data_IF_318700793739
#
_entry.id   IF_318700793739
#
_cell.length_a   1.000
_cell.length_b   1.000
_cell.length_c   1.000
_cell.angle_alpha   90.00
_cell.angle_beta   90.00
_cell.angle_gamma   90.00
#
_symmetry.space_group_name_H-M   'P 1'
#
loop_
_entity.id
_entity.type
_entity.pdbx_description
1 polymer ?
#
# COMPACT_ATOMS: atom_id res chain seq x y z
N UNK A 1 -12.30 -27.64 66.51
CA UNK A 1 -10.72 -27.23 65.90
C UNK A 1 -10.94 -27.49 64.26
N UNK A 2 -11.62 -28.48 63.81
CA UNK A 2 -11.40 -29.18 62.07
C UNK A 2 -12.30 -28.35 61.48
N UNK A 3 -13.06 -27.83 61.41
CA UNK A 3 -13.93 -26.86 60.45
C UNK A 3 -13.02 -25.36 59.98
N UNK A 4 -12.28 -25.23 61.14
CA UNK A 4 -11.10 -23.92 60.62
C UNK A 4 -9.95 -24.38 59.67
N UNK A 5 -9.32 -25.76 60.16
CA UNK A 5 -8.78 -26.13 59.03
C UNK A 5 -9.26 -26.58 57.70
N UNK A 6 -10.51 -26.61 57.04
CA UNK A 6 -11.03 -26.78 55.66
C UNK A 6 -10.72 -25.67 55.37
N UNK A 7 -11.37 -24.60 56.12
CA UNK A 7 -11.73 -23.38 55.19
C UNK A 7 -10.35 -22.46 54.66
N UNK A 8 -9.38 -22.75 55.94
CA UNK A 8 -7.98 -22.05 55.69
C UNK A 8 -7.31 -23.06 54.20
N UNK A 9 -7.56 -23.86 54.10
CA UNK A 9 -7.03 -25.02 52.95
C UNK A 9 -7.83 -24.02 51.62
N UNK A 10 -9.54 -23.84 51.40
CA UNK A 10 -10.20 -23.45 50.11
C UNK A 10 -9.47 -22.36 50.13
N UNK A 11 -9.09 -21.48 51.16
CA UNK A 11 -8.59 -20.46 50.81
C UNK A 11 -7.54 -19.62 50.32
N UNK A 12 -6.64 -20.62 50.50
CA UNK A 12 -4.89 -20.89 49.90
C UNK A 12 -5.21 -21.20 48.46
N UNK A 13 -5.64 -22.18 48.29
CA UNK A 13 -5.92 -22.97 46.67
C UNK A 13 -6.70 -21.65 46.16
N UNK A 14 -7.53 -21.16 46.77
CA UNK A 14 -8.50 -19.90 45.39
C UNK A 14 -7.78 -19.17 45.34
N UNK A 15 -6.77 -18.29 46.38
CA UNK A 15 -5.50 -16.93 46.28
C UNK A 15 -4.69 -17.68 45.41
N UNK A 16 -4.04 -19.14 45.48
CA UNK A 16 -3.33 -19.48 44.58
C UNK A 16 -3.28 -19.57 43.00
N UNK A 17 -5.02 -20.13 42.71
CA UNK A 17 -5.70 -19.62 41.64
C UNK A 17 -5.60 -18.40 41.02
N UNK A 18 -6.12 -17.78 41.40
CA UNK A 18 -6.47 -15.70 41.08
C UNK A 18 -4.50 -15.53 40.98
N UNK A 19 -3.83 -15.49 41.60
CA UNK A 19 -2.35 -15.29 41.77
C UNK A 19 -2.28 -16.16 40.17
N UNK A 20 -2.37 -17.17 39.45
CA UNK A 20 -1.80 -17.72 38.38
C UNK A 20 -2.70 -16.99 37.37
N UNK A 21 -4.18 -17.58 37.37
CA UNK A 21 -4.32 -16.15 36.25
C UNK A 21 -4.39 -15.26 36.24
N UNK A 22 -4.04 -14.39 37.21
CA UNK A 22 -3.30 -12.84 36.80
C UNK A 22 -2.07 -12.99 36.53
N UNK A 23 -1.40 -13.85 37.04
CA UNK A 23 0.27 -13.74 36.25
C UNK A 23 0.28 -14.41 34.91
N UNK A 24 -0.95 -15.23 34.47
CA UNK A 24 -0.72 -15.97 32.78
C UNK A 24 -1.49 -14.55 31.88
N UNK A 25 -2.32 -14.02 32.16
CA UNK A 25 -3.27 -12.30 31.50
C UNK A 25 -1.80 -11.37 32.09
N UNK A 26 -0.89 -11.23 33.11
CA UNK A 26 0.25 -10.02 33.04
C UNK A 26 1.23 -10.67 31.79
N UNK A 27 1.65 -12.17 31.61
CA UNK A 27 2.76 -12.56 30.99
C UNK A 27 1.76 -12.63 29.31
N UNK A 28 0.77 -12.55 29.32
CA UNK A 28 -0.41 -12.74 27.90
C UNK A 28 0.06 -11.37 27.42
N UNK A 29 -0.43 -10.36 28.57
CA UNK A 29 -0.25 -8.56 28.31
C UNK A 29 1.16 -8.36 27.64
N UNK A 30 2.46 -9.25 28.44
CA UNK A 30 3.79 -8.34 28.66
C UNK A 30 4.00 -8.99 26.87
N UNK A 31 3.81 -10.57 26.37
CA UNK A 31 3.95 -11.06 25.15
C UNK A 31 3.26 -10.38 24.08
N UNK A 32 2.49 -9.56 24.90
CA UNK A 32 1.59 -8.62 23.50
C UNK A 32 2.33 -7.34 23.40
N UNK A 33 2.64 -6.66 24.62
CA UNK A 33 2.89 -5.31 24.50
C UNK A 33 4.64 -5.34 23.63
N UNK A 34 5.51 -6.59 23.62
CA UNK A 34 6.83 -6.55 22.49
C UNK A 34 6.52 -6.53 21.31
N UNK A 35 5.31 -6.60 20.86
CA UNK A 35 4.99 -6.77 19.05
C UNK A 35 4.90 -5.17 18.76
N UNK A 36 6.28 -4.45 18.83
CA UNK A 36 6.74 -3.28 17.76
C UNK A 36 6.70 -4.33 16.63
N UNK A 37 5.62 -4.67 15.94
CA UNK A 37 5.38 -5.52 14.87
C UNK A 37 6.35 -4.68 13.67
N UNK A 38 7.59 -4.93 13.52
CA UNK A 38 8.40 -3.98 12.83
C UNK A 38 7.39 -4.47 10.93
N UNK A 39 6.41 -2.92 10.95
CA UNK A 39 5.78 -3.23 9.33
C UNK A 39 6.44 -3.24 8.65
N UNK A 40 8.02 -2.80 8.49
CA UNK A 40 8.39 -2.63 7.36
C UNK A 40 9.55 -3.81 7.08
N UNK A 41 10.17 -4.69 6.05
CA UNK A 41 11.15 -5.39 5.90
C UNK A 41 12.62 -4.11 6.26
N UNK A 42 13.55 -5.36 6.55
CA UNK A 42 14.80 -4.52 6.53
C UNK A 42 15.39 -3.84 5.34
N UNK A 43 14.64 -4.59 4.52
CA UNK A 43 15.26 -3.88 3.05
C UNK A 43 14.43 -2.81 2.33
N UNK A 44 13.46 -2.09 3.68
CA UNK A 44 12.97 -1.07 2.75
C UNK A 44 13.74 0.11 2.16
N UNK A 45 13.12 0.74 1.09
CA UNK A 45 13.69 1.82 0.35
C UNK A 45 15.37 1.14 -0.58
N UNK A 46 15.38 -0.13 -0.70
CA UNK A 46 16.31 -0.68 -1.11
C UNK A 46 15.61 -1.41 -2.93
N UNK A 47 16.09 -1.05 -3.69
CA UNK A 47 15.54 -1.77 -5.37
C UNK A 47 16.20 -2.92 -5.33
N UNK A 48 17.59 -3.08 -5.43
CA UNK A 48 18.14 -4.51 -5.39
C UNK A 48 18.65 -5.00 -4.33
N UNK A 49 18.48 -6.54 -3.96
CA UNK A 49 18.37 -6.59 -2.38
C UNK A 49 19.63 -7.81 -2.21
N UNK A 50 20.62 -7.32 -1.41
CA UNK A 50 21.79 -8.23 -1.04
C UNK A 50 21.53 -8.89 0.27
N UNK A 51 21.80 -10.42 0.62
CA UNK A 51 22.55 -10.65 1.92
C UNK A 51 23.73 -11.32 2.11
N UNK A 52 24.19 -11.33 3.36
CA UNK A 52 25.23 -11.84 3.61
C UNK A 52 25.34 -13.93 3.35
N UNK A 53 26.35 -14.07 2.92
CA UNK A 53 26.19 -15.41 2.96
C UNK A 53 27.63 -15.76 3.38
N UNK A 54 27.53 -17.05 4.09
CA UNK A 54 29.13 -17.20 4.30
C UNK A 54 30.02 -18.02 3.03
N UNK A 55 30.87 -17.87 2.56
CA UNK A 55 31.71 -18.83 1.47
C UNK A 55 32.21 -20.06 2.52
N UNK A 56 31.94 -21.24 2.09
CA UNK A 56 31.95 -22.20 2.68
C UNK A 56 33.89 -22.46 2.98
N UNK A 57 34.11 -22.17 1.94
CA UNK A 57 35.34 -22.85 1.75
C UNK A 57 36.73 -21.74 1.86
N UNK A 58 36.27 -20.46 2.27
CA UNK A 58 37.12 -19.65 3.18
C UNK A 58 37.21 -19.16 4.13
N UNK A 59 35.43 -19.37 4.61
CA UNK A 59 35.09 -18.85 6.05
C UNK A 59 34.41 -17.06 5.92
N UNK A 60 34.70 -16.86 4.73
CA UNK A 60 34.51 -14.96 4.56
C UNK A 60 32.89 -14.82 4.51
N UNK A 61 32.70 -14.18 5.00
CA UNK A 61 31.36 -13.27 4.66
C UNK A 61 30.96 -12.73 3.40
N UNK A 62 30.48 -12.71 2.11
CA UNK A 62 30.07 -11.86 1.32
C UNK A 62 28.55 -11.77 1.29
N UNK A 63 28.76 -10.43 0.65
CA UNK A 63 26.75 -9.88 0.18
C UNK A 63 27.02 -10.40 -1.25
N UNK A 64 26.08 -11.05 -1.46
CA UNK A 64 25.27 -11.55 -2.67
C UNK A 64 24.28 -10.84 -2.90
N UNK A 65 23.87 -10.90 -4.00
CA UNK A 65 22.45 -10.19 -4.86
C UNK A 65 21.25 -11.44 -4.40
N UNK A 66 20.36 -10.85 -3.88
CA UNK A 66 19.31 -12.31 -3.65
C UNK A 66 18.54 -13.06 -4.93
N UNK A 67 18.02 -14.03 -4.99
CA UNK A 67 17.31 -14.54 -6.02
C UNK A 67 16.57 -13.69 -6.73
N UNK A 68 16.26 -13.42 -7.96
CA UNK A 68 15.61 -12.49 -8.33
C UNK A 68 14.60 -13.50 -9.57
N UNK A 69 13.46 -12.96 -10.08
CA UNK A 69 12.43 -13.39 -10.87
C UNK A 69 12.84 -13.06 -12.26
N UNK A 70 12.18 -13.36 -13.23
CA UNK A 70 12.27 -13.59 -14.64
C UNK A 70 12.80 -12.22 -15.13
N UNK A 71 12.46 -10.90 -14.51
CA UNK A 71 12.71 -9.41 -14.48
C UNK A 71 13.35 -9.07 -13.81
N UNK A 72 14.04 -9.32 -12.85
CA UNK A 72 15.37 -9.07 -12.28
C UNK A 72 14.92 -8.50 -11.07
N UNK A 73 13.80 -8.69 -10.63
CA UNK A 73 13.30 -8.35 -9.21
C UNK A 73 13.70 -9.01 -8.25
N UNK A 74 13.37 -8.76 -6.82
CA UNK A 74 14.09 -9.62 -6.10
C UNK A 74 12.72 -10.82 -5.86
N UNK A 75 12.61 -12.33 -5.36
CA UNK A 75 12.34 -12.95 -5.69
C UNK A 75 11.26 -13.27 -4.51
N UNK A 76 10.26 -13.54 -3.85
CA UNK A 76 9.59 -13.54 -2.70
C UNK A 76 8.87 -12.49 -2.06
N UNK A 77 8.30 -12.57 -0.99
CA UNK A 77 7.43 -11.44 -0.32
C UNK A 77 8.28 -11.16 0.70
N UNK A 78 9.30 -11.48 1.29
CA UNK A 78 9.99 -11.34 2.25
C UNK A 78 10.86 -9.53 1.95
N UNK A 79 11.17 -9.74 0.81
CA UNK A 79 11.27 -8.44 0.02
C UNK A 79 10.64 -7.27 -0.10
N UNK A 80 9.59 -7.60 -0.26
CA UNK A 80 8.21 -6.46 -0.03
C UNK A 80 8.31 -4.90 1.19
N UNK A 81 8.15 -3.96 0.75
CA UNK A 81 8.39 -3.27 1.27
C UNK A 81 7.79 -3.42 3.46
N UNK A 82 6.87 -3.97 2.93
CA UNK A 82 6.04 -4.50 4.45
C UNK A 82 6.32 -5.81 4.54
N UNK A 83 6.06 -6.30 5.95
CA UNK A 83 6.48 -7.74 6.34
C UNK A 83 4.64 -8.82 5.89
N UNK A 84 4.69 -9.97 5.98
CA UNK A 84 3.31 -10.31 5.53
C UNK A 84 2.22 -10.60 6.99
N UNK A 85 0.80 -9.84 6.57
CA UNK A 85 -0.01 -9.75 7.51
C UNK A 85 0.46 -8.64 8.40
N UNK A 86 1.49 -7.69 7.92
CA UNK A 86 1.19 -6.49 9.03
C UNK A 86 0.34 -5.39 9.11
N UNK A 87 -0.50 -5.27 8.51
CA UNK A 87 -2.17 -4.85 7.92
C UNK A 87 -3.42 -5.36 8.59
N UNK A 88 -3.31 -6.61 9.18
CA UNK A 88 -4.30 -7.55 9.74
C UNK A 88 -5.44 -6.20 10.24
N UNK A 89 -6.28 -6.03 9.90
CA UNK A 89 -7.54 -5.62 10.39
C UNK A 89 -7.83 -4.05 10.03
N UNK A 90 -6.91 -3.75 8.51
CA UNK A 90 -7.10 -2.45 8.31
C UNK A 90 -7.85 -2.94 6.83
N UNK A 91 -8.32 -1.77 6.57
CA UNK A 91 -9.77 -2.00 5.18
C UNK A 91 -9.67 -0.58 4.34
N UNK A 92 -9.20 -1.48 2.83
CA UNK A 92 -9.07 -0.53 1.51
C UNK A 92 -10.39 -0.61 1.41
N UNK A 93 -10.83 0.93 1.18
CA UNK A 93 -11.99 1.20 0.17
C UNK A 93 -11.83 1.47 -0.80
N UNK A 94 -12.38 0.50 -2.43
CA UNK A 94 -12.11 0.85 -3.61
C UNK A 94 -13.30 1.44 -4.27
N UNK A 95 -13.41 2.24 -5.16
CA UNK A 95 -14.21 2.99 -6.13
C UNK A 95 -13.91 2.28 -7.57
N UNK A 96 -14.24 1.48 -7.75
CA UNK A 96 -13.85 0.50 -8.89
C UNK A 96 -15.04 1.16 -9.74
N UNK A 97 -14.78 1.95 -10.99
CA UNK A 97 -15.41 2.79 -11.81
C UNK A 97 -15.51 1.69 -12.86
N UNK A 98 -14.16 1.36 -13.32
CA UNK A 98 -13.92 0.81 -14.75
C UNK A 98 -13.94 -0.95 -14.79
N UNK A 99 -15.27 -1.57 -15.51
CA UNK A 99 -15.53 -2.82 -15.43
C UNK A 99 -15.16 -3.27 -16.45
N UNK A 100 -14.59 -2.76 -17.46
CA UNK A 100 -14.29 -3.01 -18.87
C UNK A 100 -13.38 -4.05 -18.97
N UNK A 101 -13.18 -5.02 -20.11
CA UNK A 101 -12.55 -5.83 -20.24
C UNK A 101 -12.14 -7.08 -19.42
N UNK A 102 -12.98 -7.03 -18.77
CA UNK A 102 -12.92 -8.21 -18.08
C UNK A 102 -12.25 -7.99 -16.77
N UNK A 103 -11.86 -6.68 -16.28
CA UNK A 103 -11.34 -6.17 -15.25
C UNK A 103 -12.33 -6.18 -14.19
N UNK A 104 -11.65 -7.64 -13.11
CA UNK A 104 -12.49 -8.16 -11.99
C UNK A 104 -12.12 -7.75 -10.29
N UNK A 105 -10.51 -6.79 -10.65
CA UNK A 105 -9.75 -6.90 -9.42
C UNK A 105 -9.29 -7.84 -8.50
N UNK A 106 -9.74 -9.32 -8.96
CA UNK A 106 -9.02 -10.43 -8.20
C UNK A 106 -7.40 -10.52 -7.92
N UNK A 107 -6.86 -9.73 -8.39
CA UNK A 107 -5.32 -9.87 -8.55
C UNK A 107 -4.50 -9.24 -7.67
N UNK A 108 -4.85 -7.50 -7.93
CA UNK A 108 -4.51 -6.86 -6.71
C UNK A 108 -5.48 -7.55 -5.39
N UNK A 109 -6.45 -7.52 -5.42
CA UNK A 109 -7.36 -8.12 -3.88
C UNK A 109 -6.41 -9.36 -3.60
N UNK A 110 -5.82 -10.29 -4.31
CA UNK A 110 -5.08 -11.39 -4.10
C UNK A 110 -3.48 -10.62 -2.96
N UNK A 111 -2.96 -10.25 -3.80
CA UNK A 111 -1.54 -9.29 -3.60
C UNK A 111 -1.59 -8.55 -1.98
N UNK A 112 -2.87 -7.60 -2.17
CA UNK A 112 -3.15 -7.22 -0.55
C UNK A 112 -3.50 -7.85 0.34
N UNK A 113 -3.86 -9.18 -0.02
CA UNK A 113 -4.57 -9.65 1.31
C UNK A 113 -3.27 -10.38 2.16
N UNK A 114 -2.04 -10.95 1.36
CA UNK A 114 -0.82 -11.19 1.29
C UNK A 114 -0.04 -10.42 2.94
N UNK A 115 -0.44 -9.09 2.99
CA UNK A 115 -0.18 -7.85 3.70
C UNK A 115 -1.04 -7.39 4.74
N UNK A 116 -1.87 -8.48 4.23
CA UNK A 116 -3.22 -8.28 5.53
C UNK A 116 -4.46 -7.47 5.84
N UNK A 117 -4.17 -6.69 4.55
CA UNK A 117 -5.65 -5.68 4.22
C UNK A 117 -6.48 -6.40 3.75
N UNK A 118 -7.75 -6.07 4.09
CA UNK A 118 -9.36 -6.52 3.61
C UNK A 118 -9.60 -5.82 2.61
N UNK A 119 -10.70 -5.36 1.55
CA UNK A 119 -10.98 -4.74 0.40
C UNK A 119 -12.29 -4.89 0.05
N UNK A 120 -13.10 -3.31 0.46
CA UNK A 120 -14.28 -3.55 0.47
C UNK A 120 -14.32 -2.48 -0.90
N UNK A 121 -15.65 -3.12 -1.83
CA UNK A 121 -15.56 -2.36 -3.42
C UNK A 121 -16.97 -1.73 -3.94
N UNK A 122 -16.71 -0.54 -4.30
CA UNK A 122 -18.00 -0.34 -4.95
C UNK A 122 -17.60 -0.32 -6.38
N UNK A 123 -18.75 -1.12 -7.16
CA UNK A 123 -18.29 -1.73 -8.61
C UNK A 123 -19.23 -0.70 -9.64
N UNK A 124 -18.40 -0.21 -10.38
CA UNK A 124 -19.23 -0.02 -11.60
C UNK A 124 -19.71 1.34 -11.51
N UNK A 125 -20.69 1.78 -10.55
CA UNK A 125 -21.07 2.73 -10.09
C UNK A 125 -20.22 3.27 -8.15
N UNK A 126 -20.27 4.44 -8.37
CA UNK A 126 -19.85 4.60 -6.75
C UNK A 126 -21.50 4.83 -6.15
N UNK A 127 -21.31 4.29 -4.59
CA UNK A 127 -22.67 4.73 -3.31
C UNK A 127 -23.26 5.98 -3.23
N UNK A 128 -23.81 6.10 -2.93
CA UNK A 128 -24.29 7.53 -2.34
C UNK A 128 -23.04 8.27 -1.48
N UNK A 129 -23.03 9.60 -1.53
CA UNK A 129 -21.67 10.29 -0.52
C UNK A 129 -21.65 10.16 0.61
N UNK A 130 -23.11 10.11 1.39
CA UNK A 130 -23.29 9.05 2.81
C UNK A 130 -22.96 7.71 3.10
N UNK A 131 -23.32 7.29 2.20
CA UNK A 131 -22.87 5.48 2.26
C UNK A 131 -20.89 5.48 1.98
N UNK A 132 -20.34 5.79 1.05
CA UNK A 132 -18.82 6.27 1.18
C UNK A 132 -18.08 6.62 2.12
N UNK A 133 -18.97 8.00 2.80
CA UNK A 133 -18.31 8.38 3.82
C UNK A 133 -18.24 7.20 5.06
N UNK A 134 -19.64 6.34 5.10
CA UNK A 134 -19.62 5.70 6.15
C UNK A 134 -18.69 4.58 6.27
N UNK A 135 -18.51 3.94 4.65
CA UNK A 135 -17.21 2.87 4.38
C UNK A 135 -15.84 3.25 4.71
N UNK A 136 -15.99 5.14 4.42
CA UNK A 136 -14.42 5.67 4.85
C UNK A 136 -14.23 5.69 6.42
N UNK A 137 -14.83 5.85 7.33
CA UNK A 137 -14.79 5.69 8.87
C UNK A 137 -13.94 4.45 9.05
N UNK A 138 -14.46 3.79 8.42
CA UNK A 138 -13.50 2.37 8.82
C UNK A 138 -12.62 1.61 7.91
N UNK A 139 -12.04 2.99 7.01
CA UNK A 139 -11.20 2.41 6.16
C UNK A 139 -10.08 3.18 6.08
N UNK A 140 -8.42 2.58 6.11
CA UNK A 140 -7.30 2.76 5.95
C UNK A 140 -7.37 4.01 4.61
N UNK A 141 -7.35 3.72 3.85
CA UNK A 141 -7.26 4.25 2.85
C UNK A 141 -8.36 4.10 1.91
N UNK A 142 -8.13 5.07 0.81
CA UNK A 142 -9.29 5.25 -0.71
C UNK A 142 -8.61 4.74 -2.12
N UNK A 143 -8.80 3.76 -2.87
CA UNK A 143 -8.51 3.80 -4.31
C UNK A 143 -9.58 4.30 -5.20
N UNK A 144 -9.42 4.51 -6.20
CA UNK A 144 -10.17 5.21 -7.40
C UNK A 144 -9.71 4.71 -8.81
N UNK A 145 -10.24 4.41 -9.33
CA UNK A 145 -10.34 3.08 -10.72
C UNK A 145 -10.66 4.06 -11.27
N UNK A 146 -10.48 5.30 -12.14
CA UNK A 146 -11.27 5.94 -12.94
C UNK A 146 -11.67 5.48 -14.28
N UNK A 147 -12.66 6.35 -14.72
CA UNK A 147 -13.82 4.95 -16.07
C UNK A 147 -13.13 6.39 -17.09
N UNK A 148 -14.09 6.37 -17.97
CA UNK A 148 -14.45 7.29 -19.41
C UNK A 148 -15.29 8.24 -19.15
N UNK A 149 -16.40 7.77 -18.22
CA UNK A 149 -17.15 9.06 -17.42
C UNK A 149 -16.94 9.26 -16.12
N UNK A 150 -17.02 10.21 -15.93
CA UNK A 150 -17.10 11.22 -14.72
C UNK A 150 -18.92 10.77 -13.75
N UNK A 151 -18.05 10.09 -12.70
CA UNK A 151 -19.28 9.26 -11.87
C UNK A 151 -19.85 9.50 -10.32
N UNK A 152 -18.43 10.66 -9.78
CA UNK A 152 -18.45 11.24 -9.09
C UNK A 152 -19.11 12.35 -9.10
N UNK A 153 -20.02 13.33 -7.94
CA UNK A 153 -20.03 15.03 -7.65
C UNK A 153 -19.53 15.47 -6.79
N UNK A 154 -19.81 16.83 -6.44
CA UNK A 154 -18.99 17.93 -5.87
C UNK A 154 -19.82 17.13 -4.16
N UNK A 155 -20.35 16.67 -3.78
CA UNK A 155 -20.81 15.72 -2.31
C UNK A 155 -19.26 14.47 -2.26
N UNK A 156 -19.88 13.98 -3.33
CA UNK A 156 -18.51 13.11 -3.26
C UNK A 156 -16.99 13.37 -2.50
N UNK A 157 -16.66 14.67 -3.26
CA UNK A 157 -15.35 14.88 -3.25
C UNK A 157 -15.29 15.92 -1.86
N UNK A 158 -16.14 16.65 -1.33
CA UNK A 158 -16.52 16.94 -0.14
C UNK A 158 -15.87 15.57 0.91
N UNK A 159 -16.45 14.62 0.77
CA UNK A 159 -16.00 13.06 1.47
C UNK A 159 -15.07 12.98 1.26
N UNK A 160 -14.41 12.74 0.26
CA UNK A 160 -13.32 12.05 -0.10
C UNK A 160 -11.54 13.34 0.49
N UNK A 161 -12.10 14.63 0.39
CA UNK A 161 -11.24 15.63 0.97
C UNK A 161 -11.28 15.10 2.53
N UNK A 162 -12.69 15.29 3.16
CA UNK A 162 -12.53 14.94 4.36
C UNK A 162 -11.77 13.88 4.86
N UNK A 163 -11.88 12.68 4.46
CA UNK A 163 -11.15 11.98 4.71
C UNK A 163 -9.95 11.99 4.14
N UNK A 164 -8.74 12.68 2.97
CA UNK A 164 -7.37 12.96 2.52
C UNK A 164 -7.10 13.88 3.97
N UNK A 165 -7.82 14.79 4.06
CA UNK A 165 -7.32 15.81 5.27
C UNK A 165 -7.32 15.02 6.76
N UNK A 166 -8.04 14.02 6.78
CA UNK A 166 -7.50 13.57 8.01
C UNK A 166 -6.26 12.80 8.33
N UNK A 167 -5.35 12.74 7.10
CA UNK A 167 -3.69 12.00 6.95
C UNK A 167 -4.37 10.71 6.25
N UNK A 168 -5.56 10.17 6.26
CA UNK A 168 -4.80 8.72 5.22
C UNK A 168 -5.43 9.21 4.19
N UNK A 169 -4.17 7.63 3.45
CA UNK A 169 -4.07 7.50 2.38
C UNK A 169 -5.14 7.47 1.08
N UNK A 170 -4.86 8.14 -0.23
CA UNK A 170 -5.68 8.06 -1.24
C UNK A 170 -4.72 7.58 -2.17
N UNK A 171 -5.49 6.76 -3.57
CA UNK A 171 -4.87 6.13 -4.12
C UNK A 171 -5.79 6.41 -5.40
N UNK A 172 -5.20 7.12 -6.57
CA UNK A 172 -5.85 7.64 -7.63
C UNK A 172 -5.58 7.12 -8.84
N UNK A 173 -6.37 6.46 -9.64
CA UNK A 173 -6.15 5.57 -10.85
C UNK A 173 -6.77 6.15 -11.93
N UNK A 174 -5.89 6.43 -12.84
CA UNK A 174 -6.68 7.04 -13.92
C UNK A 174 -5.46 6.03 -14.86
N UNK A 175 -5.96 5.99 -16.67
CA UNK A 175 -5.17 5.65 -17.75
C UNK A 175 -6.18 6.83 -18.95
N UNK A 176 -5.22 6.12 -19.92
CA UNK A 176 -5.16 7.37 -21.08
C UNK A 176 -6.43 7.87 -21.34
N UNK A 177 -6.60 8.68 -22.30
CA UNK A 177 -7.66 9.38 -22.64
C UNK A 177 -8.61 9.06 -23.43
N UNK A 178 -9.75 8.40 -22.36
CA UNK A 178 -10.92 9.18 -21.99
C UNK A 178 -11.06 8.70 -20.13
N UNK A 179 -10.34 7.94 -20.16
CA UNK A 179 -10.11 6.89 -18.79
C UNK A 179 -9.75 7.45 -17.46
N UNK A 180 -9.60 8.94 -17.47
CA UNK A 180 -9.06 9.67 -16.35
C UNK A 180 -10.07 10.74 -15.77
N UNK A 181 -11.54 9.87 -16.20
CA UNK A 181 -12.74 11.20 -15.87
C UNK A 181 -12.87 11.52 -14.26
N UNK A 182 -13.10 10.71 -13.20
CA UNK A 182 -13.14 10.59 -11.97
C UNK A 182 -11.73 10.80 -11.21
N UNK A 183 -10.43 10.31 -12.04
CA UNK A 183 -9.33 10.19 -11.57
C UNK A 183 -8.91 11.87 -11.46
N UNK A 184 -8.86 12.79 -12.92
CA UNK A 184 -8.90 14.36 -12.92
C UNK A 184 -10.02 15.06 -11.85
N UNK A 185 -11.43 14.76 -11.90
CA UNK A 185 -12.19 15.68 -10.96
C UNK A 185 -11.92 15.42 -9.55
N UNK A 186 -11.04 14.27 -9.18
CA UNK A 186 -10.77 14.37 -7.22
C UNK A 186 -9.75 15.08 -7.49
N UNK A 187 -8.21 14.36 -8.22
CA UNK A 187 -7.14 15.45 -8.06
C UNK A 187 -6.73 16.66 -8.19
N UNK A 188 -7.69 17.00 -9.30
CA UNK A 188 -7.71 18.58 -9.78
C UNK A 188 -8.46 18.97 -8.13
N UNK A 189 -9.16 18.70 -7.60
CA UNK A 189 -10.01 19.13 -6.08
C UNK A 189 -9.23 18.89 -5.05
N UNK A 190 -8.39 18.10 -5.02
CA UNK A 190 -7.42 17.51 -3.92
C UNK A 190 -6.07 18.64 -3.59
N UNK A 191 -5.58 18.77 -4.97
CA UNK A 191 -4.11 19.04 -5.23
C UNK A 191 -3.63 19.76 -6.19
N UNK A 192 -5.04 19.91 -7.51
CA UNK A 192 -4.79 20.83 -8.37
C UNK A 192 -4.16 20.73 -9.29
N UNK A 193 -3.80 18.67 -9.32
CA UNK A 193 -3.21 18.28 -10.56
C UNK A 193 -3.98 17.65 -11.51
N UNK A 194 -3.50 17.23 -12.76
CA UNK A 194 -4.62 16.61 -13.59
C UNK A 194 -3.37 16.00 -14.66
N UNK A 195 -4.42 14.43 -14.87
CA UNK A 195 -4.01 13.43 -15.94
C UNK A 195 -3.77 14.22 -17.35
N UNK A 196 -3.36 13.69 -18.40
CA UNK A 196 -3.13 14.22 -19.84
C UNK A 196 -3.22 12.64 -21.00
N UNK A 197 -3.42 12.78 -21.84
CA UNK A 197 -2.90 12.18 -23.01
C UNK A 197 -3.37 10.59 -22.94
N UNK A 198 -2.87 10.06 -24.50
CA UNK A 198 -3.22 8.78 -25.21
C UNK A 198 -2.53 8.22 -25.27
N UNK A 199 -1.51 7.54 -24.56
CA UNK A 199 -0.04 6.99 -25.34
C UNK A 199 0.12 5.58 -25.31
N UNK A 200 0.59 4.92 -25.82
CA UNK A 200 0.48 3.72 -25.81
C UNK A 200 2.13 3.25 -24.24
N UNK A 201 1.32 2.17 -23.27
CA UNK A 201 2.72 2.21 -23.23
C UNK A 201 3.36 0.45 -23.59
N UNK A 202 2.70 -0.55 -22.63
CA UNK A 202 3.18 -1.97 -22.80
C UNK A 202 4.61 -2.26 -22.94
N UNK A 203 5.33 -1.46 -21.88
CA UNK A 203 6.85 -1.62 -21.43
C UNK A 203 7.01 -2.10 -20.23
N UNK A 204 8.05 -2.84 -19.96
CA UNK A 204 8.49 -3.05 -18.97
C UNK A 204 9.94 -2.12 -18.58
N UNK A 205 9.77 -1.14 -17.88
CA UNK A 205 10.57 -0.19 -17.85
C UNK A 205 11.66 -0.68 -16.10
N UNK A 206 13.23 -0.48 -16.31
CA UNK A 206 14.11 -0.32 -14.89
C UNK A 206 13.75 0.82 -13.98
N UNK A 207 15.33 0.71 -13.65
CA UNK A 207 15.53 2.03 -12.62
C UNK A 207 15.82 3.12 -13.57
N UNK A 208 15.38 4.39 -13.19
CA UNK A 208 15.84 5.53 -13.74
C UNK A 208 17.26 5.77 -12.94
N UNK A 209 18.00 5.75 -13.88
CA UNK A 209 19.73 6.24 -14.16
C UNK A 209 19.17 8.06 -14.31
N UNK A 210 20.21 8.60 -13.42
CA UNK A 210 20.29 9.98 -13.24
C UNK A 210 20.54 10.92 -13.84
N UNK A 211 20.22 10.36 -15.76
CA UNK A 211 20.25 11.27 -16.62
C UNK A 211 18.68 11.09 -17.54
N UNK A 212 17.92 9.78 -17.72
CA UNK A 212 17.07 9.37 -18.78
C UNK A 212 15.94 9.65 -18.71
N UNK A 213 15.49 9.81 -17.40
CA UNK A 213 13.77 10.12 -17.22
C UNK A 213 12.67 9.10 -17.78
N UNK A 214 13.58 8.29 -17.25
CA UNK A 214 12.72 7.02 -17.75
C UNK A 214 12.87 5.43 -16.68
N UNK A 215 11.69 4.85 -16.04
CA UNK A 215 11.72 4.53 -14.92
C UNK A 215 11.43 4.60 -13.56
N UNK A 216 11.61 3.41 -12.92
CA UNK A 216 11.54 3.44 -11.31
C UNK A 216 12.35 4.42 -10.62
N UNK A 217 11.76 5.88 -9.53
CA UNK A 217 12.62 6.72 -8.72
C UNK A 217 13.32 5.73 -8.03
N UNK A 218 14.65 4.99 -8.12
CA UNK A 218 15.06 4.57 -6.78
C UNK A 218 15.18 5.22 -5.32
N UNK A 219 15.01 4.00 -4.35
CA UNK A 219 15.51 4.65 -3.12
C UNK A 219 13.66 4.92 -2.24
N UNK A 220 12.71 5.44 -3.21
CA UNK A 220 11.33 5.60 -2.58
C UNK A 220 11.11 4.12 -2.09
N UNK A 221 9.94 4.17 -1.16
CA UNK A 221 9.58 2.90 -0.26
C UNK A 221 8.89 2.08 -1.05
N UNK A 222 7.70 2.69 -1.77
CA UNK A 222 7.10 2.08 -2.44
C UNK A 222 7.74 1.42 -3.85
N UNK A 223 9.22 1.62 -4.28
CA UNK A 223 10.07 0.84 -5.07
C UNK A 223 11.25 -0.32 -4.65
N UNK A 224 10.63 -0.54 -3.19
CA UNK A 224 11.33 -1.62 -2.51
C UNK A 224 11.36 -2.75 -3.07
N UNK A 225 12.25 -3.48 -3.43
CA UNK A 225 12.46 -4.81 -4.04
C UNK A 225 12.33 -4.95 -5.49
N UNK A 226 11.97 -3.46 -6.40
CA UNK A 226 11.81 -3.55 -7.63
C UNK A 226 13.28 -3.05 -8.16
N UNK A 227 13.44 -3.52 -9.45
CA UNK A 227 14.34 -2.77 -10.54
C UNK A 227 13.56 -2.87 -11.69
N UNK A 228 12.41 -3.36 -11.71
CA UNK A 228 11.72 -3.32 -12.85
C UNK A 228 10.02 -3.03 -12.91
N UNK A 229 9.62 -2.30 -13.39
CA UNK A 229 8.08 -2.10 -13.26
C UNK A 229 6.94 -2.16 -14.76
N UNK A 230 6.30 -3.05 -14.73
CA UNK A 230 5.48 -2.94 -15.76
C UNK A 230 4.58 -1.49 -16.00
N UNK A 231 4.23 -0.54 -17.02
CA UNK A 231 3.27 0.65 -16.85
C UNK A 231 2.26 0.67 -17.29
N UNK A 232 1.52 -0.31 -17.85
CA UNK A 232 0.16 -0.44 -18.40
C UNK A 232 0.31 -1.00 -19.78
N UNK A 233 -0.41 -0.79 -20.44
CA UNK A 233 -0.83 -1.20 -21.90
C UNK A 233 -1.21 0.12 -22.61
N UNK A 234 -1.63 1.37 -21.71
CA UNK A 234 -1.75 2.50 -21.94
C UNK A 234 -1.46 3.66 -20.66
N UNK A 235 -1.22 4.68 -20.95
CA UNK A 235 -0.93 5.37 -20.17
C UNK A 235 -0.99 7.24 -20.28
N UNK A 236 -1.71 7.39 -19.23
CA UNK A 236 -1.75 8.74 -19.40
C UNK A 236 -0.47 10.02 -18.23
N UNK A 237 -0.27 10.50 -18.76
CA UNK A 237 1.13 12.16 -18.08
C UNK A 237 0.16 12.43 -17.44
N UNK A 238 1.14 12.81 -15.93
CA UNK A 238 1.19 13.63 -14.97
C UNK A 238 0.98 15.04 -14.88
N UNK A 239 0.33 16.05 -15.01
CA UNK A 239 0.88 17.28 -15.25
C UNK A 239 0.86 18.11 -13.69
N UNK A 240 1.97 18.34 -13.21
CA UNK A 240 2.12 19.14 -11.84
C UNK A 240 3.05 20.65 -12.25
N UNK A 241 2.18 21.39 -12.64
CA UNK A 241 2.70 22.47 -12.78
C UNK A 241 3.18 23.19 -11.64
N UNK A 242 2.68 22.87 -9.79
CA UNK A 242 2.76 23.73 -8.89
C UNK A 242 4.09 22.85 -8.34
N UNK A 243 4.64 21.64 -9.10
CA UNK A 243 5.45 20.98 -8.20
C UNK A 243 5.16 20.25 -6.74
N UNK A 244 4.13 19.83 -6.37
CA UNK A 244 3.63 19.19 -5.78
C UNK A 244 4.05 17.77 -5.78
N UNK A 245 4.58 17.02 -6.92
CA UNK A 245 4.58 15.97 -6.48
C UNK A 245 6.24 15.09 -6.85
N UNK A 246 6.18 14.31 -5.96
CA UNK A 246 7.36 13.17 -6.32
C UNK A 246 7.72 12.44 -7.36
N UNK A 247 7.95 12.43 -8.73
CA UNK A 247 7.81 11.13 -9.63
C UNK A 247 8.24 10.06 -9.27
N UNK A 248 7.31 8.81 -9.50
CA UNK A 248 7.73 7.70 -9.17
C UNK A 248 8.32 6.49 -10.22
N UNK A 249 7.45 6.78 -10.83
CA UNK A 249 7.57 6.10 -12.75
C UNK A 249 7.59 7.32 -13.28
N UNK A 250 8.34 7.45 -14.23
CA UNK A 250 8.52 7.70 -15.72
C UNK A 250 8.73 6.83 -16.77
N UNK A 251 7.42 6.82 -17.66
CA UNK A 251 6.92 5.56 -18.99
C UNK A 251 8.28 5.74 -19.89
N UNK A 252 8.54 4.71 -21.09
CA UNK A 252 9.30 4.50 -21.67
C UNK A 252 9.20 6.19 -22.99
N UNK A 253 8.07 6.71 -23.00
CA UNK A 253 7.91 8.11 -23.51
C UNK A 253 8.81 9.31 -22.98
N UNK A 254 9.11 8.65 -21.38
CA UNK A 254 9.79 9.97 -20.90
C UNK A 254 8.83 11.26 -19.83
N UNK A 255 7.63 10.59 -20.27
CA UNK A 255 6.35 11.18 -19.36
C UNK A 255 6.53 10.24 -18.14
N UNK A 256 6.26 11.56 -16.98
CA UNK A 256 5.55 11.00 -15.90
C UNK A 256 4.39 10.49 -15.62
N UNK A 257 4.38 9.04 -15.36
CA UNK A 257 3.28 8.06 -15.20
C UNK A 257 2.90 8.00 -14.17
N UNK A 258 3.37 8.07 -12.77
CA UNK A 258 2.80 7.64 -11.68
C UNK A 258 4.17 8.60 -10.71
N UNK A 259 3.28 9.27 -9.84
CA UNK A 259 3.75 10.28 -8.86
C UNK A 259 3.21 10.30 -7.30
N UNK A 260 4.09 10.32 -6.53
CA UNK A 260 3.16 10.65 -5.13
C UNK A 260 3.67 11.87 -4.74
N UNK A 261 2.20 12.18 -3.76
CA UNK A 261 2.02 13.51 -2.56
C UNK A 261 2.43 13.36 -1.68
N UNK A 262 3.89 13.62 -0.71
CA UNK A 262 3.60 14.11 0.40
C UNK A 262 3.80 14.75 1.57
N UNK A 263 2.84 15.35 2.18
CA UNK A 263 3.10 17.36 2.93
C UNK A 263 2.07 17.12 3.72
N UNK A 264 2.63 17.57 4.57
CA UNK A 264 1.27 17.86 5.89
C UNK A 264 0.96 16.42 6.36
N UNK A 265 1.63 15.80 6.28
CA UNK A 265 1.30 13.79 6.97
C UNK A 265 -0.14 13.19 6.32
N UNK A 266 -0.29 13.95 4.69
CA UNK A 266 -0.96 13.36 3.94
C UNK A 266 -0.04 13.03 2.27
N UNK A 267 -1.14 11.45 2.14
CA UNK A 267 -0.20 11.19 1.30
C UNK A 267 -1.17 10.24 -0.05
N UNK A 268 -0.64 10.76 -1.15
CA UNK A 268 -1.41 10.34 -2.19
C UNK A 268 -0.50 9.90 -3.36
N UNK A 269 -1.39 8.69 -4.41
CA UNK A 269 -0.66 8.31 -5.58
C UNK A 269 -1.50 8.91 -6.35
N UNK A 270 -0.80 9.35 -7.50
CA UNK A 270 -1.72 9.35 -8.70
C UNK A 270 -0.95 8.65 -9.50
N UNK A 271 -1.50 7.78 -10.34
CA UNK A 271 -1.02 7.09 -11.30
C UNK A 271 -2.24 6.74 -12.61
N UNK A 272 -1.39 7.21 -13.82
CA UNK A 272 -1.95 6.99 -15.03
C UNK A 272 -1.74 5.48 -16.04
N UNK A 273 -1.43 4.47 -15.29
CA UNK A 273 -1.68 3.40 -16.09
C UNK A 273 -2.56 1.79 -15.69
N UNK A 274 -3.53 2.43 -14.76
CA UNK A 274 -4.31 1.21 -14.28
C UNK A 274 -4.60 0.04 -15.17
N UNK A 275 -4.14 -0.46 -16.52
CA UNK A 275 -3.90 -1.23 -17.56
C UNK A 275 -3.08 -2.13 -16.72
N UNK A 276 -2.26 -1.88 -15.75
CA UNK A 276 -1.34 -2.90 -14.77
C UNK A 276 -1.86 -3.30 -14.11
N UNK A 277 -3.13 -3.08 -13.47
CA UNK A 277 -3.90 -3.84 -12.04
C UNK A 277 -5.02 -4.79 -12.51
N UNK A 278 -4.51 -5.48 -14.13
CA UNK A 278 -5.31 -6.48 -14.56
C UNK A 278 -4.59 -7.18 -15.94
N UNK A 279 -3.93 -6.65 -16.56
CA UNK A 279 -3.36 -6.85 -18.25
C UNK A 279 -2.38 -7.22 -17.39
N UNK A 280 -1.85 -8.38 -17.61
CA UNK A 280 -0.34 -8.92 -17.72
C UNK A 280 0.23 -8.56 -16.36
N UNK A 281 -0.55 -8.75 -15.18
CA UNK A 281 -0.43 -8.48 -14.13
C UNK A 281 0.96 -9.24 -13.57
N UNK A 282 1.81 -10.64 -14.36
CA UNK A 282 2.94 -11.32 -14.04
C UNK A 282 3.93 -11.08 -14.59
N UNK A 283 3.62 -9.46 -15.17
CA UNK A 283 4.86 -8.88 -15.99
C UNK A 283 5.40 -8.00 -14.98
N UNK A 284 6.88 -7.92 -14.66
CA UNK A 284 7.71 -6.82 -13.62
C UNK A 284 6.73 -6.44 -12.64
N UNK A 285 7.10 -6.97 -11.92
CA UNK A 285 7.12 -6.39 -10.10
C UNK A 285 5.39 -5.63 -9.92
N UNK A 286 4.70 -6.06 -10.58
CA UNK A 286 3.25 -4.98 -10.42
C UNK A 286 2.27 -5.74 -9.27
N UNK A 287 2.56 -6.40 -8.74
CA UNK A 287 2.14 -7.32 -7.38
C UNK A 287 2.79 -6.74 -6.06
N UNK A 288 4.34 -6.79 -6.21
CA UNK A 288 4.98 -6.25 -5.62
C UNK A 288 4.70 -4.56 -5.34
N UNK A 289 4.56 -3.58 -6.31
CA UNK A 289 4.01 -2.28 -6.49
C UNK A 289 2.65 -2.12 -5.85
N UNK A 290 1.58 -2.83 -6.01
CA UNK A 290 0.44 -2.48 -5.68
C UNK A 290 0.84 -2.88 -3.63
N UNK A 291 1.40 -3.98 -3.74
CA UNK A 291 1.73 -4.03 -2.01
C UNK A 291 2.66 -2.82 -1.31
N UNK A 292 3.37 -2.09 -2.04
CA UNK A 292 4.01 -1.52 -1.41
C UNK A 292 3.86 -0.18 -1.24
N UNK A 293 2.56 0.00 -2.06
CA UNK A 293 1.21 1.49 -2.92
C UNK A 293 0.75 1.46 -1.37
N UNK A 294 0.73 0.54 -1.35
CA UNK A 294 -0.93 -0.15 -0.28
C UNK A 294 -0.10 0.49 1.21
N UNK A 295 1.15 -0.51 1.62
CA UNK A 295 1.87 0.03 3.05
C UNK A 295 2.62 1.02 3.43
N UNK A 296 2.40 1.73 1.84
CA UNK A 296 3.07 3.75 2.22
C UNK A 296 1.64 4.03 2.77
N UNK A 297 1.04 4.06 1.63
CA UNK A 297 -0.47 4.88 1.80
C UNK A 297 -0.46 4.24 3.76
N UNK A 298 -0.97 4.15 4.25
CA UNK A 298 -1.34 3.43 5.93
C UNK A 298 -0.49 4.39 6.36
N UNK A 299 0.22 5.03 6.23
CA UNK A 299 0.80 6.03 6.94
C UNK A 299 1.20 6.01 8.45
N UNK A 300 1.64 4.37 8.22
CA UNK A 300 1.87 4.03 9.81
C UNK A 300 2.31 4.62 10.99
N UNK A 301 3.53 5.12 10.36
CA UNK A 301 4.04 6.30 11.19
C UNK A 301 3.56 7.48 12.08
N UNK A 302 2.79 7.73 11.53
CA UNK A 302 1.83 8.70 11.56
C UNK A 302 0.72 8.33 12.77
N UNK A 303 0.26 7.33 12.34
CA UNK A 303 -1.07 6.66 13.74
C UNK A 303 -0.44 5.76 14.58
N UNK A 304 0.28 4.71 14.50
CA UNK A 304 1.37 4.12 15.64
C UNK A 304 1.60 4.69 16.63
N UNK A 305 2.43 6.15 16.32
CA UNK A 305 2.51 7.09 17.66
C UNK A 305 1.67 7.61 18.50
N UNK A 306 0.35 7.37 17.84
CA UNK A 306 -0.44 8.20 18.38
C UNK A 306 -1.00 7.16 19.46
N UNK A 307 -1.43 5.69 19.66
CA UNK A 307 -1.71 4.77 20.27
C UNK A 307 -0.83 4.86 21.33
N UNK A 308 0.58 5.03 21.35
CA UNK A 308 1.56 4.77 22.41
C UNK A 308 1.26 5.88 23.90
N UNK A 309 0.54 6.62 23.25
CA UNK A 309 0.08 7.96 24.87
C UNK A 309 -1.51 7.21 25.30
N UNK A 310 -1.27 6.27 26.28
CA UNK A 310 -2.07 5.86 27.26
C UNK A 310 -1.77 5.74 27.93
#
# INVERSE_FOLDING_TARGET
>A
MEKNAQNLHSRKNFTLYITFVLAFIMIFLLLIGKMSAQVYNKCAAQNAIYEESLDSRTGHVRKVKVETDRYGNAQGNQYDLAVDLAFQGETIVVLHLYTGEGFDFSLPKTALKEKGFSVYRYINNPPSPEELEKSLNKACQLWIISSYVQKLNEEHLKVIKKFFDSGKGVYIWGDNEPYYADANYVSDYLIGVKMYGNLPGNVVVGLNEKNKKVGLTPGHLITTGLEYVYEGITIATLQDKQQLLEPLIYGHEKNMVCATYEQDGKRLILDGGFTRLYVSWDNAGTGRYVKNAAAWLVNYERFAKKDEKF
#
